data_IF_198986122745
#
_entry.id   IF_198986122745
#
_cell.length_a   1.000
_cell.length_b   1.000
_cell.length_c   1.000
_cell.angle_alpha   90.00
_cell.angle_beta   90.00
_cell.angle_gamma   90.00
#
_symmetry.space_group_name_H-M   'P 1'
#
loop_
_entity.id
_entity.type
_entity.pdbx_description
1 polymer ?
#
# COMPACT_ATOMS: atom_id res chain seq x y z
N UNK A 1 12.07 19.91 -7.18
CA UNK A 1 11.68 18.52 -8.08
C UNK A 1 11.20 17.78 -6.40
N UNK A 2 10.36 17.23 -6.72
CA UNK A 2 9.90 16.32 -5.66
C UNK A 2 10.85 14.94 -5.37
N UNK A 3 11.01 14.43 -4.18
CA UNK A 3 12.14 13.28 -4.13
C UNK A 3 11.24 12.26 -3.71
N UNK A 4 11.03 11.23 -4.28
CA UNK A 4 10.48 10.53 -4.24
C UNK A 4 11.41 8.98 -3.53
N UNK A 5 11.28 8.50 -2.17
CA UNK A 5 12.16 7.92 -1.21
C UNK A 5 11.29 6.38 -0.62
N UNK A 6 11.99 5.36 -1.53
CA UNK A 6 11.87 4.43 -1.37
C UNK A 6 12.60 4.02 -0.13
N UNK A 7 11.90 3.36 1.32
CA UNK A 7 12.32 2.83 2.14
C UNK A 7 12.04 1.12 3.35
N UNK A 8 12.64 1.04 3.72
CA UNK A 8 12.08 -0.06 4.64
C UNK A 8 10.99 0.34 5.75
N UNK A 9 9.97 -0.55 5.71
CA UNK A 9 8.73 -0.43 6.69
C UNK A 9 9.08 -0.19 8.17
N UNK A 10 8.79 0.83 9.12
CA UNK A 10 8.85 1.09 10.63
C UNK A 10 8.09 1.19 10.94
N UNK A 11 7.88 0.46 12.43
CA UNK A 11 6.74 0.86 13.31
C UNK A 11 5.70 2.26 13.24
N UNK A 12 6.33 3.26 13.32
CA UNK A 12 5.69 4.65 13.19
C UNK A 12 4.77 4.75 11.68
N UNK A 13 5.15 3.83 10.53
CA UNK A 13 4.60 3.77 9.32
C UNK A 13 3.16 3.71 9.17
N UNK A 14 2.94 2.43 10.30
CA UNK A 14 1.80 1.54 10.53
C UNK A 14 0.26 2.54 10.62
N UNK A 15 -0.18 3.31 11.29
CA UNK A 15 -0.97 4.26 11.05
C UNK A 15 -1.52 4.79 9.73
N UNK A 16 0.17 5.30 9.10
CA UNK A 16 -0.26 6.01 7.61
C UNK A 16 -0.60 4.78 6.54
N UNK A 17 0.50 3.43 6.68
CA UNK A 17 -0.06 2.53 5.65
C UNK A 17 -1.48 2.35 6.06
N UNK A 18 -1.96 1.45 7.10
CA UNK A 18 -3.63 1.42 7.53
C UNK A 18 -4.97 2.24 6.92
N UNK A 19 -4.50 3.63 7.18
CA UNK A 19 -5.23 4.79 6.02
C UNK A 19 -4.84 4.65 4.74
N UNK A 20 -3.84 4.30 4.20
CA UNK A 20 -3.52 4.80 2.80
C UNK A 20 -4.39 3.51 2.25
N UNK A 21 -3.73 2.20 2.67
CA UNK A 21 -4.72 0.92 2.26
C UNK A 21 -6.52 0.65 1.98
N UNK A 22 -6.84 1.68 3.30
CA UNK A 22 -7.88 1.87 3.10
C UNK A 22 -8.80 2.65 2.69
N UNK A 23 -7.99 3.59 2.01
CA UNK A 23 -8.24 4.90 0.94
C UNK A 23 -8.06 4.44 0.12
N UNK A 24 -6.91 3.58 -0.61
CA UNK A 24 -6.71 2.73 -1.69
C UNK A 24 -7.89 1.75 -1.90
N UNK A 25 -8.10 0.35 -1.15
CA UNK A 25 -9.69 -0.14 -1.63
C UNK A 25 -10.98 0.11 -1.33
N UNK A 26 -11.22 1.02 -0.66
CA UNK A 26 -12.03 1.82 -1.02
C UNK A 26 -12.03 2.71 -2.18
N UNK A 27 -11.38 2.92 -3.35
CA UNK A 27 -11.03 3.70 -4.08
C UNK A 27 -11.05 2.90 -5.90
N UNK A 28 -10.53 1.71 -5.22
CA UNK A 28 -9.92 0.76 -6.30
C UNK A 28 -10.90 -0.42 -6.11
N UNK A 29 -11.15 -1.08 -5.21
CA UNK A 29 -12.47 -2.45 -5.40
C UNK A 29 -13.39 -2.09 -5.33
N UNK A 30 -14.07 -0.82 -5.27
CA UNK A 30 -15.73 -0.89 -5.25
C UNK A 30 -16.12 -1.10 -6.43
N UNK A 31 -15.74 -1.15 -7.68
CA UNK A 31 -16.16 -2.01 -8.61
C UNK A 31 -16.60 -3.09 -8.73
N UNK A 32 -16.00 -4.18 -7.97
CA UNK A 32 -15.69 -5.39 -8.04
C UNK A 32 -16.42 -5.67 -7.24
N UNK A 33 -15.76 -5.08 -5.67
CA UNK A 33 -16.31 -5.61 -3.88
C UNK A 33 -17.49 -4.82 -3.56
N UNK A 34 -18.51 -5.33 -3.34
CA UNK A 34 -19.19 -4.61 -1.66
C UNK A 34 -18.50 -4.05 -0.97
N UNK A 35 -19.03 -3.02 -0.87
CA UNK A 35 -18.87 -2.13 0.51
C UNK A 35 -18.56 -2.78 2.15
N UNK A 36 -19.85 -3.60 2.30
CA UNK A 36 -19.69 -4.89 3.49
C UNK A 36 -18.52 -5.54 3.31
N UNK A 37 -17.68 -6.14 1.99
CA UNK A 37 -16.39 -7.04 1.68
C UNK A 37 -15.68 -6.07 1.89
N UNK A 38 -15.37 -5.25 2.00
CA UNK A 38 -14.34 -4.06 2.24
C UNK A 38 -14.29 -3.65 3.02
N UNK A 39 -15.43 -3.38 3.99
CA UNK A 39 -15.30 -2.20 5.38
C UNK A 39 -14.85 -4.14 6.45
N UNK A 40 -15.16 -5.07 6.15
CA UNK A 40 -15.27 -6.13 6.91
C UNK A 40 -13.28 -6.84 6.46
N UNK A 41 -12.57 -7.02 5.36
CA UNK A 41 -11.38 -6.57 5.14
C UNK A 41 -10.86 -6.12 6.01
N UNK A 42 -10.72 -4.48 5.80
CA UNK A 42 -10.00 -3.23 6.92
C UNK A 42 -9.91 -3.48 8.28
N UNK A 43 -10.92 -4.29 8.60
CA UNK A 43 -11.20 -4.66 10.31
C UNK A 43 -9.80 -5.62 10.12
N UNK A 44 -9.24 -6.35 9.51
CA UNK A 44 -8.11 -7.20 9.65
C UNK A 44 -7.19 -6.70 9.29
N UNK A 45 -7.21 -5.42 8.30
CA UNK A 45 -5.78 -4.90 7.99
C UNK A 45 -5.42 -3.58 8.95
N UNK A 46 -5.49 -3.82 10.51
CA UNK A 46 -5.20 -2.45 10.99
C UNK A 46 -3.52 -2.86 11.90
N UNK A 47 -2.82 -2.15 12.53
CA UNK A 47 -1.52 -1.79 12.70
C UNK A 47 -0.39 -3.20 13.10
N UNK A 48 -1.32 -4.29 13.66
CA UNK A 48 -0.94 -5.30 14.06
C UNK A 48 -0.35 -6.02 12.82
N UNK A 49 -1.39 -6.32 11.89
CA UNK A 49 -1.07 -6.51 11.11
C UNK A 49 -0.03 -6.64 9.70
N UNK A 50 0.07 -5.53 9.77
CA UNK A 50 1.24 -4.72 9.20
C UNK A 50 2.60 -4.64 9.67
N UNK A 51 2.61 -4.71 11.28
CA UNK A 51 4.17 -4.93 12.19
C UNK A 51 3.77 -6.15 11.81
N UNK A 52 3.41 -7.65 12.21
CA UNK A 52 3.68 -8.93 11.43
C UNK A 52 3.64 -9.02 10.06
N UNK A 53 3.14 -8.45 9.42
CA UNK A 53 4.00 -8.71 7.74
C UNK A 53 5.59 -8.04 7.69
N UNK A 54 5.68 -6.66 8.27
CA UNK A 54 6.80 -6.59 8.33
C UNK A 54 8.03 -7.56 8.80
N UNK A 55 7.85 -8.40 10.09
CA UNK A 55 8.39 -9.20 10.64
C UNK A 55 9.07 -10.60 9.25
N UNK A 56 7.70 -10.77 9.10
CA UNK A 56 7.60 -11.97 7.79
C UNK A 56 8.01 -11.91 6.70
N UNK A 57 8.36 -10.53 6.37
CA UNK A 57 8.38 -9.98 4.36
C UNK A 57 9.32 -8.93 4.47
N UNK A 58 10.09 -8.82 2.84
CA UNK A 58 10.72 -7.42 2.78
C UNK A 58 9.67 -6.29 2.65
N UNK A 59 9.35 -5.50 3.95
CA UNK A 59 7.82 -4.68 3.32
C UNK A 59 8.75 -2.92 3.19
N UNK A 60 8.65 -2.60 2.39
CA UNK A 60 8.18 -1.15 1.95
C UNK A 60 7.39 -0.09 2.16
N UNK A 61 7.76 1.44 2.00
CA UNK A 61 7.43 2.27 2.22
C UNK A 61 7.50 3.27 0.77
N UNK A 62 6.60 3.98 -0.03
CA UNK A 62 7.05 4.95 -0.55
C UNK A 62 7.08 6.63 -0.16
N UNK A 63 7.45 7.21 -0.19
CA UNK A 63 7.90 8.18 0.27
C UNK A 63 8.06 9.95 -0.97
N UNK A 64 7.18 10.90 -0.74
CA UNK A 64 6.92 12.16 -1.37
C UNK A 64 7.32 12.68 -1.10
N UNK A 65 8.13 13.69 -0.40
CA UNK A 65 8.10 14.95 0.62
C UNK A 65 8.23 14.71 2.30
N UNK A 66 8.07 12.96 2.61
CA UNK A 66 8.16 12.76 3.64
C UNK A 66 6.38 12.41 3.99
N UNK A 67 5.59 12.16 2.58
CA UNK A 67 4.35 11.83 2.96
C UNK A 67 4.28 10.81 2.01
N UNK A 68 3.82 9.46 2.82
CA UNK A 68 3.55 8.32 2.21
C UNK A 68 2.69 8.17 1.48
N UNK A 69 2.88 7.74 0.28
CA UNK A 69 1.83 7.57 -1.22
C UNK A 69 2.11 6.14 -1.74
N UNK A 70 3.01 5.17 -0.97
CA UNK A 70 2.37 3.95 -1.37
C UNK A 70 3.03 2.91 -0.31
N UNK A 71 3.16 1.66 -0.60
CA UNK A 71 3.55 0.06 0.03
C UNK A 71 3.23 -0.56 -0.18
N UNK A 72 4.38 -1.73 -0.31
CA UNK A 72 4.18 -2.90 -0.56
C UNK A 72 5.36 -4.20 0.11
N UNK A 73 4.87 -5.39 0.06
CA UNK A 73 5.53 -6.08 0.93
C UNK A 73 5.88 -7.47 -0.31
N UNK A 74 7.08 -8.01 -0.10
CA UNK A 74 7.92 -9.54 -0.72
C UNK A 74 7.88 -10.20 0.57
N UNK A 75 7.19 -11.51 0.44
CA UNK A 75 7.36 -12.77 1.50
C UNK A 75 7.09 -13.72 0.76
N UNK A 76 7.62 -14.79 1.62
CA UNK A 76 7.58 -16.19 1.06
C UNK A 76 6.18 -16.25 1.08
N UNK A 77 5.68 -17.06 -0.34
CA UNK A 77 4.47 -17.62 -0.58
C UNK A 77 3.93 -18.73 0.38
N UNK A 78 3.44 -18.41 1.32
CA UNK A 78 2.59 -18.87 2.45
C UNK A 78 3.39 -20.05 2.95
N UNK A 79 3.05 -21.29 2.71
CA UNK A 79 3.80 -22.42 3.12
C UNK A 79 5.35 -23.06 2.05
N UNK A 80 5.49 -22.10 1.25
CA UNK A 80 6.55 -22.59 0.17
C UNK A 80 7.66 -22.34 0.50
N UNK A 81 8.63 -22.86 0.71
CA UNK A 81 10.43 -22.41 0.62
C UNK A 81 11.06 -21.76 -0.90
N UNK A 82 10.22 -21.62 -1.60
CA UNK A 82 10.80 -21.75 -3.16
C UNK A 82 10.37 -20.40 -3.69
N UNK A 83 9.07 -20.53 -3.12
CA UNK A 83 8.31 -19.35 -3.92
C UNK A 83 7.53 -18.06 -3.21
N UNK A 84 8.09 -16.77 -3.59
CA UNK A 84 7.66 -15.56 -3.11
C UNK A 84 6.66 -14.91 -3.70
N UNK A 85 5.15 -14.36 -2.63
CA UNK A 85 4.44 -13.05 -3.29
C UNK A 85 4.70 -12.21 -3.28
N UNK A 86 4.64 -11.39 -4.35
CA UNK A 86 4.27 -9.81 -4.33
C UNK A 86 3.14 -9.59 -3.49
N UNK A 87 2.92 -9.18 -2.50
CA UNK A 87 2.04 -8.35 -1.87
C UNK A 87 2.18 -6.77 -2.46
N UNK A 88 1.39 -6.61 -3.16
CA UNK A 88 1.25 -4.73 -2.92
C UNK A 88 -0.37 -4.23 -2.63
N UNK A 89 0.07 -3.54 -1.63
CA UNK A 89 -1.14 -3.04 -1.16
C UNK A 89 -1.66 -1.93 -1.60
N UNK A 90 -1.10 -0.48 -1.77
CA UNK A 90 -1.21 0.83 -2.72
C UNK A 90 -0.35 1.03 -3.20
N UNK A 91 -0.09 1.67 -4.27
CA UNK A 91 0.05 2.99 -5.22
C UNK A 91 -1.15 3.85 -4.75
N UNK A 92 -1.43 4.92 -4.49
CA UNK A 92 -2.07 5.99 -4.96
C UNK A 92 -1.10 6.24 -6.32
N UNK A 93 -1.54 5.64 -6.94
CA UNK A 93 -1.04 6.63 -8.79
C UNK A 93 -1.75 7.96 -7.93
N UNK A 94 -0.69 8.38 -8.78
CA UNK A 94 -0.60 9.58 -9.14
C UNK A 94 -1.83 10.26 -9.98
N UNK A 95 -3.48 10.24 -9.68
CA UNK A 95 -4.06 10.17 -10.74
C UNK A 95 -4.04 11.88 -10.37
N UNK A 96 -2.82 12.46 -10.96
CA UNK A 96 -3.13 13.75 -11.92
C UNK A 96 -2.63 12.80 -13.18
N UNK A 97 -3.61 12.44 -14.10
CA UNK A 97 -3.32 12.81 -15.38
C UNK A 97 -2.76 14.67 -15.53
N UNK A 98 -1.33 14.01 -15.72
CA UNK A 98 -0.63 15.12 -16.14
C UNK A 98 -0.97 15.59 -17.69
N UNK A 99 -1.92 15.94 -17.99
CA UNK A 99 -3.10 17.03 -18.93
C UNK A 99 -1.12 17.84 -19.73
N UNK A 100 0.02 16.91 -20.16
CA UNK A 100 0.93 17.67 -20.72
C UNK A 100 0.73 17.46 -22.36
N UNK A 101 0.01 18.88 -22.74
CA UNK A 101 -0.04 19.46 -24.29
C UNK A 101 -1.35 19.82 -24.49
N UNK A 102 -1.95 20.75 -23.98
CA UNK A 102 -2.31 21.66 -25.34
C UNK A 102 -2.13 22.78 -24.87
N UNK A 103 -1.25 23.91 -25.29
CA UNK A 103 -1.07 25.44 -25.56
C UNK A 103 -1.00 25.52 -26.68
N UNK A 104 -2.11 25.94 -27.23
CA UNK A 104 -2.36 26.66 -28.66
C UNK A 104 -3.69 27.16 -28.48
#
# INVERSE_FOLDING_TARGET
>A
MSQIIVRRFVADDARAVVQLVAKTMRISNRVDYSSTYIENALKRLDTAHYLELNQRSHFYVVCDQNRLIGTGAIGPYWHSRDEFSFLLFSLIQLIKVRALGHVS
#
